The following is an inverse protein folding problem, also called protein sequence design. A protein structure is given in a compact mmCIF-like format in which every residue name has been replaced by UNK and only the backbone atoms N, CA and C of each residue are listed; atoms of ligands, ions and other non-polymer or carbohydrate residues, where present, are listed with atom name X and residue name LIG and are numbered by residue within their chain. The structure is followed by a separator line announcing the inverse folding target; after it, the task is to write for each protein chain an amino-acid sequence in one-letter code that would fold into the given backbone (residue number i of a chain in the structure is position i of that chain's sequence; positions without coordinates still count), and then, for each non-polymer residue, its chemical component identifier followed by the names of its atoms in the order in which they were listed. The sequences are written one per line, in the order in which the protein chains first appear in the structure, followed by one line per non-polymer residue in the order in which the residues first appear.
data_IF_825389089059
#
_entry.id   IF_825389089059
#
_cell.length_a   1.000
_cell.length_b   1.000
_cell.length_c   1.000
_cell.angle_alpha   90.00
_cell.angle_beta   90.00
_cell.angle_gamma   90.00
#
_symmetry.space_group_name_H-M   'P 1'
#
loop_
_entity.id
_entity.type
_entity.pdbx_description
1 polymer ?
#
# COMPACT_ATOMS: atom_id res chain seq x y z
N UNK A 1 -1.61 29.92 -3.18
CA UNK A 1 -1.30 28.52 -2.72
C UNK A 1 -2.02 27.32 -2.12
N UNK A 2 -2.47 26.52 -3.08
CA UNK A 2 -3.68 25.71 -2.42
C UNK A 2 -3.81 24.50 -2.94
N UNK A 3 -2.94 23.72 -3.85
CA UNK A 3 -3.13 22.99 -4.03
C UNK A 3 -1.72 21.68 -3.48
N UNK A 4 -0.85 22.16 -2.90
CA UNK A 4 -0.50 21.18 -2.48
C UNK A 4 -0.65 20.66 -0.74
N UNK A 5 -1.96 21.24 -0.28
CA UNK A 5 -2.54 20.70 0.84
C UNK A 5 -3.37 19.65 0.51
N UNK A 6 -3.76 19.59 -0.77
CA UNK A 6 -4.83 18.33 -1.25
C UNK A 6 -4.10 16.69 -1.65
N UNK A 7 -2.48 17.34 -1.70
CA UNK A 7 -2.38 15.68 -1.92
C UNK A 7 -1.42 15.14 -0.71
N UNK A 8 -1.64 15.80 0.46
CA UNK A 8 -1.26 14.51 1.11
C UNK A 8 -2.18 13.64 1.98
N UNK A 9 -3.73 13.94 1.87
CA UNK A 9 -4.96 12.95 2.04
C UNK A 9 -4.87 11.58 1.34
N UNK A 10 -4.08 11.46 0.07
CA UNK A 10 -4.31 10.46 -0.86
C UNK A 10 -3.63 9.11 -0.22
N UNK A 11 -4.70 7.95 0.22
CA UNK A 11 -4.13 7.01 1.24
C UNK A 11 -4.28 5.90 0.17
N UNK A 12 -3.64 5.50 0.24
CA UNK A 12 -3.82 4.25 -1.24
C UNK A 12 -3.58 2.92 -0.44
N UNK A 13 -5.21 1.88 -0.62
CA UNK A 13 -5.45 0.44 0.47
C UNK A 13 -5.01 -0.66 -0.68
N UNK A 14 -4.42 -1.42 -0.58
CA UNK A 14 -4.45 -2.88 -1.14
C UNK A 14 -5.43 -3.01 -1.34
N UNK A 15 -5.95 -3.77 -2.42
CA UNK A 15 -7.01 -4.38 -2.64
C UNK A 15 -7.48 -6.12 -1.83
N UNK A 16 -8.32 -6.63 -2.64
CA UNK A 16 -8.44 -8.13 -1.36
C UNK A 16 -7.16 -8.75 -1.80
N UNK A 17 -6.57 -8.67 -2.92
CA UNK A 17 -4.84 -9.31 -3.16
C UNK A 17 -4.09 -8.90 -2.21
N UNK A 18 -2.75 -9.63 -2.23
CA UNK A 18 -1.65 -9.82 -1.37
C UNK A 18 -0.75 -9.25 -2.43
N UNK A 19 0.20 -7.80 -1.98
CA UNK A 19 0.42 -6.99 -3.13
C UNK A 19 2.38 -7.40 -2.41
N UNK A 20 2.59 -8.10 -3.75
CA UNK A 20 4.27 -8.33 -3.68
C UNK A 20 5.00 -6.89 -3.79
N UNK A 21 5.90 -6.71 -2.76
CA UNK A 21 6.72 -5.56 -2.14
C UNK A 21 7.88 -6.13 -3.18
N UNK A 22 8.54 -5.28 -4.11
CA UNK A 22 10.15 -5.12 -4.81
C UNK A 22 10.78 -4.35 -4.25
N UNK A 23 12.45 -4.85 -4.20
CA UNK A 23 13.67 -3.52 -3.96
C UNK A 23 13.05 -3.15 -5.22
N UNK A 24 12.78 -3.17 -6.38
CA UNK A 24 12.93 -2.07 -7.54
C UNK A 24 12.01 -2.61 -8.49
N UNK A 25 11.08 -1.11 -9.17
CA UNK A 25 10.13 -1.67 -9.81
C UNK A 25 10.48 -2.43 -11.12
N UNK A 26 10.63 -3.90 -11.02
CA UNK A 26 11.16 -4.71 -12.02
C UNK A 26 10.32 -6.22 -11.72
N UNK A 27 9.90 -7.06 -12.42
CA UNK A 27 9.50 -7.99 -12.36
C UNK A 27 10.33 -8.98 -11.91
N UNK A 28 11.61 -8.60 -12.15
CA UNK A 28 12.64 -9.83 -11.53
C UNK A 28 13.27 -9.90 -10.33
N UNK A 29 13.13 -8.12 -9.51
CA UNK A 29 14.04 -8.12 -8.18
C UNK A 29 13.38 -8.66 -7.24
N UNK A 30 13.95 -8.55 -6.10
CA UNK A 30 13.78 -9.57 -4.96
C UNK A 30 12.97 -8.70 -4.57
N UNK A 31 12.00 -9.81 -3.69
CA UNK A 31 10.76 -9.58 -3.31
C UNK A 31 11.05 -9.09 -1.71
N UNK A 32 10.76 -7.94 -1.55
CA UNK A 32 11.10 -7.75 0.27
C UNK A 32 10.48 -8.13 1.04
N UNK A 33 9.45 -8.05 0.34
CA UNK A 33 7.95 -8.23 1.39
C UNK A 33 6.54 -8.51 0.44
N UNK A 34 5.65 -8.97 1.54
CA UNK A 34 4.19 -9.17 0.99
C UNK A 34 3.64 -8.01 1.68
N UNK A 35 3.08 -7.31 1.05
CA UNK A 35 1.36 -6.69 1.79
C UNK A 35 0.87 -7.31 1.73
N UNK A 36 -0.87 -7.16 3.19
CA UNK A 36 -1.46 -8.08 3.01
C UNK A 36 -2.58 -6.95 2.30
N UNK A 37 -4.04 -7.83 2.17
CA UNK A 37 -4.81 -7.25 1.17
C UNK A 37 -5.49 -6.10 2.37
N UNK A 38 -5.77 -4.98 2.49
CA UNK A 38 -6.21 -4.04 3.22
C UNK A 38 -5.23 -3.38 3.61
N UNK A 39 -4.39 -3.10 3.70
CA UNK A 39 -3.33 -2.53 4.21
C UNK A 39 -3.68 -1.17 3.70
N UNK A 40 -3.31 -0.49 4.34
CA UNK A 40 -3.00 1.18 4.38
C UNK A 40 -1.16 1.66 4.20
N UNK A 41 -1.17 1.67 2.65
CA UNK A 41 0.38 2.09 2.65
C UNK A 41 0.06 3.82 2.22
N UNK A 42 1.11 4.54 2.14
CA UNK A 42 1.24 5.75 1.99
C UNK A 42 2.82 5.65 0.99
N UNK A 43 1.60 6.17 -0.09
CA UNK A 43 2.83 6.17 -1.92
C UNK A 43 3.52 7.32 -1.64
N UNK A 44 4.82 7.06 -1.94
CA UNK A 44 6.18 7.69 -1.66
C UNK A 44 6.00 9.03 -3.21
N UNK A 45 6.07 7.50 -4.14
CA UNK A 45 6.44 8.14 -5.50
C UNK A 45 5.83 7.01 -6.49
N UNK A 46 5.15 7.62 -8.04
CA UNK A 46 4.67 6.54 -9.10
C UNK A 46 5.98 6.49 -9.99
N UNK A 47 6.11 5.46 -10.55
CA UNK A 47 7.41 5.22 -12.19
C UNK A 47 6.48 4.14 -12.50
N UNK A 48 5.61 4.80 -13.45
CA UNK A 48 4.71 4.27 -14.65
C UNK A 48 3.76 3.07 -13.94
N UNK A 49 4.23 1.58 -14.03
CA UNK A 49 3.35 0.68 -13.51
C UNK A 49 3.37 0.84 -12.34
N UNK A 50 3.88 1.27 -11.54
CA UNK A 50 4.60 0.65 -9.99
C UNK A 50 4.91 1.87 -9.22
N UNK A 51 4.28 1.37 -8.30
CA UNK A 51 4.30 2.57 -6.77
C UNK A 51 5.37 2.68 -5.76
N UNK A 52 6.04 3.23 -5.65
CA UNK A 52 6.60 3.08 -4.22
C UNK A 52 5.88 3.99 -3.09
N UNK A 53 5.70 2.80 -1.75
CA UNK A 53 4.72 3.30 -1.00
C UNK A 53 5.75 2.66 0.62
N UNK A 54 5.48 3.33 1.54
CA UNK A 54 6.43 3.01 2.65
C UNK A 54 5.07 2.20 3.42
N UNK A 55 6.09 1.35 4.00
CA UNK A 55 5.01 0.36 4.87
C UNK A 55 5.96 0.06 6.27
N UNK A 56 5.02 -0.44 7.42
CA UNK A 56 5.78 -1.18 8.86
C UNK A 56 6.10 -2.35 8.73
N UNK A 57 7.02 -2.80 8.51
CA UNK A 57 7.59 -4.28 8.40
C UNK A 57 7.87 -4.22 9.96
N UNK A 58 7.03 -5.01 10.51
CA UNK A 58 6.39 -5.59 11.87
C UNK A 58 7.85 -6.28 12.25
N UNK A 59 8.32 -7.42 11.69
CA UNK A 59 9.73 -8.04 12.08
C UNK A 59 10.72 -7.16 12.62
N UNK A 60 11.10 -6.07 11.85
CA UNK A 60 12.05 -5.34 12.34
C UNK A 60 11.60 -3.94 12.78
N UNK A 61 10.34 -3.79 13.07
CA UNK A 61 9.64 -2.58 13.77
C UNK A 61 9.91 -1.28 12.73
N UNK A 62 10.76 -1.32 12.03
CA UNK A 62 11.16 -0.38 11.09
C UNK A 62 9.83 0.22 9.76
N UNK A 63 9.74 1.31 9.29
CA UNK A 63 9.29 1.99 8.40
C UNK A 63 10.68 1.59 6.90
N UNK A 64 9.64 0.92 5.97
CA UNK A 64 10.62 0.05 4.97
C UNK A 64 9.84 1.01 3.62
N UNK A 65 10.82 1.63 2.74
CA UNK A 65 10.21 1.72 1.55
C UNK A 65 9.86 0.54 0.26
N UNK A 66 9.30 0.41 -0.88
CA UNK A 66 9.27 -0.69 -1.40
C UNK A 66 7.91 -0.56 -2.64
N UNK A 67 8.51 -0.98 -3.75
CA UNK A 67 7.38 -1.09 -4.50
C UNK A 67 6.82 -2.04 -5.10
N UNK A 68 5.41 -2.18 -5.44
CA UNK A 68 4.71 -3.05 -5.88
C UNK A 68 3.43 -2.26 -7.14
N UNK A 69 3.32 -3.18 -7.73
CA UNK A 69 2.34 -2.62 -9.38
C UNK A 69 1.00 -2.14 -8.35
N UNK A 70 0.83 -0.73 -8.71
CA UNK A 70 -0.29 0.04 -8.99
C UNK A 70 -1.55 -0.73 -9.05
N UNK A 71 -1.75 -1.77 -10.03
CA UNK A 71 -2.54 -2.44 -10.19
C UNK A 71 -3.33 -3.09 -8.46
N UNK A 72 -2.59 -3.46 -8.17
CA UNK A 72 -2.85 -3.76 -6.83
C UNK A 72 -3.73 -2.86 -5.40
N UNK A 73 -3.55 -1.62 -5.87
CA UNK A 73 -3.61 -0.74 -5.05
C UNK A 73 -4.87 0.11 -5.52
N UNK A 74 -6.01 0.45 -4.66
CA UNK A 74 -7.11 1.50 -5.22
C UNK A 74 -6.69 2.27 -4.29
N UNK A 75 -6.79 3.99 -4.80
CA UNK A 75 -6.86 5.14 -4.41
C UNK A 75 -8.29 4.92 -3.03
N UNK A 76 -8.03 5.34 -2.62
CA UNK A 76 -9.22 5.78 -1.58
C UNK A 76 -9.33 7.08 -0.98
N UNK A 77 -9.97 7.45 -0.59
CA UNK A 77 -10.24 9.03 0.16
C UNK A 77 -9.74 8.89 1.47
N UNK A 78 -9.19 9.85 2.29
CA UNK A 78 -8.58 9.71 3.16
C UNK A 78 -9.81 8.99 4.48
N UNK A 79 -10.87 9.32 4.29
CA UNK A 79 -12.05 9.22 4.94
C UNK A 79 -12.63 7.39 4.86
N UNK A 80 -11.94 5.88 4.30
CA UNK A 80 -11.79 5.31 4.21
C UNK A 80 -12.06 4.71 5.31
N UNK A 81 -12.77 4.24 6.10
CA UNK A 81 -12.53 3.23 7.47
C UNK A 81 -12.29 2.38 6.73
N UNK A 82 -11.29 1.47 7.64
CA UNK A 82 -10.86 0.23 6.85
C UNK A 82 -12.25 -0.65 7.52
N UNK A 83 -12.31 -1.61 6.53
CA UNK A 83 -13.94 -2.45 6.81
C UNK A 83 -13.17 -3.43 7.89
N UNK A 84 -13.61 -3.04 9.05
CA UNK A 84 -13.27 -3.44 9.90
C UNK A 84 -13.62 -5.37 9.95
N UNK A 85 -12.60 -6.31 10.10
CA UNK A 85 -13.14 -8.09 10.41
C UNK A 85 -14.16 -8.01 10.40
N UNK A 86 -15.11 -8.20 9.18
CA UNK A 86 -16.71 -9.01 9.35
C UNK A 86 -16.27 -10.30 10.58
N UNK A 87 -16.47 -10.07 11.40
CA UNK A 87 -16.29 -11.12 12.21
C UNK A 87 -16.73 -12.45 11.37
N UNK A 88 -16.07 -13.31 11.58
CA UNK A 88 -16.42 -15.18 11.11
C UNK A 88 -17.82 -15.39 12.30
N UNK A 89 -18.39 -15.19 12.17
CA UNK A 89 -20.03 -15.49 12.81
C UNK A 89 -20.85 -16.86 11.76
N UNK A 90 -19.63 -17.96 12.13
CA UNK A 90 -20.53 -18.40 11.35
C UNK A 90 -21.49 -19.79 12.32
N UNK A 91 -22.90 -19.81 11.92
CA UNK A 91 -23.73 -20.31 13.02
C UNK A 91 -23.55 -22.17 13.53
#
# INVERSE_FOLDING_TARGET
MVLEAKRQEERFVVLDRVAVVRSKPEHGSAVQGKLLPREVVRPISERGKWIEFEYYHWLYQEHRTGWALKKYFQRVPANFEKPGKEEATIP
#
